data_IF_229652809636
#
_entry.id   IF_229652809636
#
_cell.length_a   1.000
_cell.length_b   1.000
_cell.length_c   1.000
_cell.angle_alpha   90.00
_cell.angle_beta   90.00
_cell.angle_gamma   90.00
#
_symmetry.space_group_name_H-M   'P 1'
#
loop_
_entity.id
_entity.type
_entity.pdbx_description
1 polymer ?
#
# COMPACT_ATOMS: atom_id res chain seq x y z
N UNK A 1 -19.92 -2.79 7.64
CA UNK A 1 -19.87 -2.58 6.28
C UNK A 1 -18.21 -2.15 5.46
N UNK A 2 -17.27 -1.97 6.18
CA UNK A 2 -15.79 -1.65 5.94
C UNK A 2 -15.14 -2.94 5.20
N UNK A 3 -15.68 -3.78 6.49
CA UNK A 3 -15.05 -5.49 6.88
C UNK A 3 -15.19 -6.06 5.44
N UNK A 4 -17.04 -5.93 4.74
CA UNK A 4 -17.75 -6.57 3.49
C UNK A 4 -16.53 -6.20 2.44
N UNK A 5 -16.18 -5.08 2.50
CA UNK A 5 -15.64 -4.36 1.39
C UNK A 5 -13.87 -4.37 0.94
N UNK A 6 -13.00 -4.85 2.06
CA UNK A 6 -11.72 -5.11 2.42
C UNK A 6 -11.78 -6.67 1.86
N UNK A 7 -12.61 -7.39 2.59
CA UNK A 7 -12.59 -8.78 2.41
C UNK A 7 -13.09 -9.46 0.76
N UNK A 8 -13.72 -9.00 -0.06
CA UNK A 8 -14.29 -9.40 -1.05
C UNK A 8 -13.26 -8.64 -2.20
N UNK A 9 -12.31 -7.80 -1.95
CA UNK A 9 -11.49 -7.10 -2.76
C UNK A 9 -9.76 -7.44 -2.19
N UNK A 10 -9.72 -9.02 -2.22
CA UNK A 10 -8.09 -8.74 -1.85
C UNK A 10 -7.18 -8.20 -2.60
N UNK A 11 -7.37 -8.09 -4.16
CA UNK A 11 -6.41 -7.52 -4.76
C UNK A 11 -6.03 -5.91 -4.79
N UNK A 12 -6.99 -5.19 -3.99
CA UNK A 12 -6.95 -3.66 -4.13
C UNK A 12 -5.95 -3.05 -3.07
N UNK A 13 -5.99 -4.06 -2.00
CA UNK A 13 -4.93 -3.30 -0.83
C UNK A 13 -3.47 -3.67 -1.73
N UNK A 14 -3.70 -5.34 -2.61
CA UNK A 14 -2.24 -5.67 -2.93
C UNK A 14 -2.15 -5.09 -4.23
N UNK A 15 -2.60 -4.11 -5.36
CA UNK A 15 -2.34 -3.57 -6.29
C UNK A 15 -1.93 -2.14 -5.76
N UNK A 16 -2.73 -1.64 -4.84
CA UNK A 16 -2.29 -0.12 -4.24
C UNK A 16 -0.56 -0.14 -3.42
N UNK A 17 -0.35 -1.18 -2.87
CA UNK A 17 0.70 -1.36 -2.32
C UNK A 17 1.91 -1.95 -3.52
N UNK A 18 1.49 -2.52 -4.97
CA UNK A 18 2.36 -2.58 -5.80
C UNK A 18 2.97 -0.91 -6.27
N UNK A 19 1.66 -0.36 -7.05
CA UNK A 19 1.75 0.77 -7.49
C UNK A 19 2.22 1.67 -6.89
N UNK A 20 1.77 1.70 -5.44
CA UNK A 20 2.59 2.73 -4.05
C UNK A 20 4.43 2.82 -4.39
N UNK A 21 5.02 0.83 -4.39
CA UNK A 21 5.93 0.98 -4.47
C UNK A 21 6.56 1.12 -5.93
N UNK A 22 6.07 1.38 -6.78
CA UNK A 22 6.33 1.55 -8.37
C UNK A 22 6.70 2.38 -8.16
N UNK A 23 5.77 3.62 -7.99
CA UNK A 23 6.06 5.20 -7.73
C UNK A 23 6.83 5.37 -7.01
N UNK A 24 6.84 5.03 -5.80
CA UNK A 24 7.99 5.44 -4.99
C UNK A 24 9.24 5.62 -5.79
N UNK A 25 10.11 4.13 -6.38
CA UNK A 25 11.25 3.77 -6.92
C UNK A 25 11.33 4.89 -7.61
N UNK A 26 10.51 4.88 -8.52
CA UNK A 26 10.40 5.73 -9.69
C UNK A 26 10.85 7.64 -9.21
N UNK A 27 10.06 7.98 -7.98
CA UNK A 27 9.97 8.98 -7.32
C UNK A 27 11.80 9.10 -6.84
N UNK A 28 11.87 8.20 -6.32
CA UNK A 28 13.35 8.30 -5.91
C UNK A 28 14.63 8.15 -6.84
N UNK A 29 14.10 7.80 -8.09
CA UNK A 29 15.42 7.96 -9.15
C UNK A 29 15.24 9.23 -9.33
N UNK A 30 13.70 9.94 -9.41
CA UNK A 30 13.89 11.35 -9.81
C UNK A 30 14.67 12.32 -9.05
N UNK A 31 14.67 12.05 -7.83
CA UNK A 31 15.32 12.92 -6.91
C UNK A 31 17.02 13.05 -7.35
N UNK A 32 17.07 12.19 -7.84
CA UNK A 32 19.23 11.95 -7.84
C UNK A 32 18.95 13.83 -8.89
N UNK A 33 20.36 14.55 -8.55
CA UNK A 33 20.74 15.57 -9.25
C UNK A 33 20.66 15.23 -10.49
N UNK A 34 21.03 14.78 -11.46
CA UNK A 34 20.80 14.40 -12.81
C UNK A 34 19.34 14.83 -13.79
N UNK A 35 18.30 14.61 -12.81
CA UNK A 35 16.99 14.68 -13.24
C UNK A 35 16.09 16.31 -12.12
N UNK A 36 17.27 17.27 -11.72
CA UNK A 36 17.01 18.57 -11.31
C UNK A 36 15.63 19.48 -11.37
N UNK A 37 15.73 19.20 -12.61
CA UNK A 37 14.50 19.78 -13.51
C UNK A 37 13.27 19.07 -13.61
N UNK A 38 13.12 17.94 -12.88
CA UNK A 38 12.17 16.86 -13.02
C UNK A 38 11.48 17.23 -10.63
N UNK A 39 12.07 18.03 -10.34
CA UNK A 39 11.82 17.81 -9.09
C UNK A 39 10.62 17.79 -8.56
N UNK A 40 9.71 18.61 -9.22
CA UNK A 40 8.73 18.74 -8.94
C UNK A 40 7.69 17.60 -8.95
N UNK A 41 7.67 17.00 -10.49
CA UNK A 41 7.15 15.81 -10.57
C UNK A 41 7.79 14.61 -9.78
N UNK A 42 9.21 14.62 -9.20
CA UNK A 42 9.67 13.41 -8.39
C UNK A 42 8.88 13.90 -6.98
N UNK A 43 8.74 15.10 -6.08
CA UNK A 43 7.65 14.63 -4.99
C UNK A 43 6.65 14.74 -5.30
N UNK A 44 5.57 14.89 -6.25
CA UNK A 44 4.42 14.75 -6.41
C UNK A 44 4.25 12.92 -6.75
N UNK A 45 4.97 12.37 -7.61
CA UNK A 45 5.10 10.83 -7.53
C UNK A 45 5.60 10.07 -6.03
N UNK A 46 6.52 10.72 -5.59
CA UNK A 46 6.77 10.44 -4.33
C UNK A 46 5.72 10.29 -3.22
N UNK A 47 5.16 11.31 -3.41
CA UNK A 47 4.05 11.41 -2.31
C UNK A 47 2.91 10.41 -2.81
N UNK A 48 2.21 10.63 -3.96
CA UNK A 48 1.29 10.12 -4.43
C UNK A 48 1.80 8.28 -3.93
N UNK A 49 3.16 7.80 -4.38
CA UNK A 49 3.58 6.42 -4.05
C UNK A 49 3.61 6.04 -2.88
N UNK A 50 3.76 7.09 -1.85
CA UNK A 50 4.16 6.45 -0.24
C UNK A 50 2.49 6.46 0.08
N UNK A 51 1.51 7.41 -0.23
CA UNK A 51 0.11 7.18 0.42
C UNK A 51 -0.22 5.92 -0.04
N UNK A 52 -0.42 5.63 -1.80
CA UNK A 52 -0.28 3.97 -1.85
C UNK A 52 0.18 3.04 -1.43
N UNK A 53 1.16 2.82 -1.08
CA UNK A 53 1.76 1.95 -0.16
C UNK A 53 1.41 1.99 1.32
N UNK A 54 1.47 3.07 1.92
CA UNK A 54 0.21 3.26 3.40
C UNK A 54 -0.97 2.42 2.74
N UNK A 55 -1.66 3.04 2.18
CA UNK A 55 -3.09 2.30 2.41
C UNK A 55 -3.09 0.89 2.19
N UNK A 56 -2.40 0.60 0.75
CA UNK A 56 -2.08 -1.10 1.03
C UNK A 56 -1.56 -2.09 1.97
N UNK A 57 -0.56 -1.30 3.17
CA UNK A 57 0.15 -1.77 4.07
C UNK A 57 -1.00 -1.81 5.19
N UNK A 58 -1.61 -0.97 5.44
CA UNK A 58 -2.96 -0.84 6.40
C UNK A 58 -3.97 -1.47 5.86
N UNK A 59 -4.76 -1.94 4.65
CA UNK A 59 -5.47 -3.10 3.76
C UNK A 59 -4.72 -4.57 4.74
N UNK A 60 -3.93 -4.81 4.46
CA UNK A 60 -3.04 -5.75 4.52
C UNK A 60 -3.23 -5.79 5.99
N UNK A 61 -2.67 -5.50 6.74
CA UNK A 61 -2.26 -5.52 8.11
C UNK A 61 -4.19 -6.05 8.91
N UNK A 62 -5.57 -5.14 8.09
CA UNK A 62 -6.73 -5.14 8.90
C UNK A 62 -6.97 -6.68 8.36
N UNK A 63 -6.49 -7.04 7.19
CA UNK A 63 -6.91 -8.70 6.85
C UNK A 63 -5.93 -9.51 7.45
N UNK A 64 -5.22 -9.67 7.88
CA UNK A 64 -3.85 -10.37 8.53
C UNK A 64 -4.38 -10.51 10.05
N UNK A 65 -4.87 -9.69 10.56
CA UNK A 65 -5.29 -8.95 12.02
C UNK A 65 -6.70 -9.83 12.27
N UNK A 66 -7.25 -9.81 11.33
CA UNK A 66 -9.30 -10.45 11.18
C UNK A 66 -8.78 -12.12 10.96
N UNK A 67 -7.76 -12.64 10.12
CA UNK A 67 -7.19 -13.85 9.70
C UNK A 67 -6.96 -14.27 11.48
N UNK A 68 -5.93 -13.83 12.14
CA UNK A 68 -5.22 -13.98 13.34
C UNK A 68 -6.33 -13.91 14.13
N UNK A 69 -7.72 -13.46 14.03
CA UNK A 69 -8.55 -13.89 15.08
C UNK A 69 -9.45 -14.87 14.86
N UNK A 70 -9.52 -15.30 13.36
CA UNK A 70 -10.37 -16.16 13.38
C UNK A 70 -10.00 -17.37 13.73
N UNK A 71 -8.48 -17.53 13.16
CA UNK A 71 -7.89 -19.21 13.93
C UNK A 71 -7.57 -19.20 15.23
N UNK A 72 -7.78 -18.54 16.01
CA UNK A 72 -7.68 -18.12 17.75
C UNK A 72 -9.51 -19.15 17.61
N UNK A 73 -10.06 -18.37 17.12
CA UNK A 73 -11.87 -19.03 17.58
C UNK A 73 -11.79 -20.28 17.07
N UNK A 74 -10.98 -20.63 16.17
CA UNK A 74 -11.50 -21.84 16.17
C UNK A 74 -10.34 -23.28 16.72
N UNK A 75 -9.32 -22.78 17.44
CA UNK A 75 -8.49 -23.17 18.18
C UNK A 75 -9.17 -23.35 19.45
N UNK A 76 -10.04 -23.07 19.99
CA UNK A 76 -11.08 -22.68 21.40
C UNK A 76 -12.51 -23.74 20.64
N UNK A 77 -12.51 -24.42 19.96
CA UNK A 77 -13.51 -25.41 19.70
C UNK A 77 -13.12 -26.59 19.77
#
# INVERSE_FOLDING_TARGET
MIKTFVKDYPYIHLGLGLIGNTLFVIGSILFLERFSAWHHVAVVIFIVGSLGMLLGAIGKAVTDLDKARHDRSERQR
#
